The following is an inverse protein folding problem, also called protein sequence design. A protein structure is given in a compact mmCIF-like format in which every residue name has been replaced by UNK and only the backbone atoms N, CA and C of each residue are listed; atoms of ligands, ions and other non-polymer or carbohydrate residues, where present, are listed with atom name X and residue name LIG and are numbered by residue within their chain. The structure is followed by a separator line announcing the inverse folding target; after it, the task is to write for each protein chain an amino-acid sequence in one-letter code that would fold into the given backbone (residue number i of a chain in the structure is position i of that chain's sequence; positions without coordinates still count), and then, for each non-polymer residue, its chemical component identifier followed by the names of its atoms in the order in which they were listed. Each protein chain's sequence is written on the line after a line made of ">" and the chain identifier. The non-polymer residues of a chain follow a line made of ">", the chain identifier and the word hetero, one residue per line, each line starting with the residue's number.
data_IF_354050491765
#
_entry.id   IF_354050491765
#
_cell.length_a   1.000
_cell.length_b   1.000
_cell.length_c   1.000
_cell.angle_alpha   90.00
_cell.angle_beta   90.00
_cell.angle_gamma   90.00
#
_symmetry.space_group_name_H-M   'P 1'
#
loop_
_entity.id
_entity.type
_entity.pdbx_description
1 polymer ?
#
# COMPACT_ATOMS: atom_id res chain seq x y z
N UNK A 1 3.88 -0.22 4.59
CA UNK A 1 3.55 0.84 4.13
C UNK A 1 2.20 1.11 3.41
N UNK A 2 1.19 1.60 3.48
CA UNK A 2 -0.01 1.81 2.85
C UNK A 2 0.12 3.20 2.24
N UNK A 3 -0.47 2.91 0.93
CA UNK A 3 -0.84 4.46 -0.13
C UNK A 3 -1.88 3.90 -0.28
N UNK A 4 -2.52 5.06 -0.21
CA UNK A 4 -4.40 5.34 -0.82
C UNK A 4 -3.51 6.55 -1.70
N UNK A 5 -4.18 6.23 -2.72
CA UNK A 5 -4.11 7.62 -4.51
C UNK A 5 -5.54 7.47 -5.06
N UNK A 6 -5.93 8.45 -4.99
CA UNK A 6 -7.04 8.72 -5.97
C UNK A 6 -6.28 9.99 -6.79
N UNK A 7 -6.99 9.66 -8.18
CA UNK A 7 -6.65 10.87 -9.01
C UNK A 7 -5.42 11.51 -9.24
N UNK A 8 -5.00 11.37 -10.46
CA UNK A 8 -3.43 12.00 -11.12
C UNK A 8 -4.01 13.36 -11.99
N UNK A 9 -3.79 14.04 -10.06
CA UNK A 9 -3.07 15.94 -10.26
C UNK A 9 -2.01 15.84 -9.54
N UNK A 10 -0.57 16.28 -10.38
CA UNK A 10 0.12 16.84 -9.72
C UNK A 10 -0.02 18.23 -9.06
N UNK A 11 0.08 18.61 -7.64
CA UNK A 11 -0.13 19.54 -7.30
C UNK A 11 0.77 19.50 -5.69
N UNK A 12 2.05 19.45 -6.05
CA UNK A 12 3.14 19.85 -5.17
C UNK A 12 2.82 21.58 -4.70
N UNK A 13 2.33 21.38 -3.12
CA UNK A 13 2.16 22.00 -2.42
C UNK A 13 0.99 21.59 -1.12
N UNK A 14 1.33 21.64 0.02
CA UNK A 14 0.91 20.81 1.40
C UNK A 14 -0.50 21.14 0.74
N UNK A 15 -1.08 19.68 1.40
CA UNK A 15 -2.80 19.76 1.54
C UNK A 15 -2.90 19.43 2.99
N UNK A 16 -3.06 20.02 3.85
CA UNK A 16 -4.20 20.69 4.65
C UNK A 16 -4.58 19.85 5.51
N UNK A 17 -4.77 19.18 6.30
CA UNK A 17 -5.41 18.28 7.22
C UNK A 17 -6.33 19.52 7.86
N UNK A 18 -7.28 19.76 7.28
CA UNK A 18 -8.86 20.46 8.39
C UNK A 18 -9.36 19.26 8.99
N UNK A 19 -9.07 19.06 9.89
CA UNK A 19 -10.15 18.73 11.23
C UNK A 19 -10.54 19.97 11.39
N UNK A 20 -12.14 20.43 12.10
CA UNK A 20 -12.27 21.14 12.33
C UNK A 20 -11.59 21.63 13.91
N UNK A 21 -10.81 22.83 13.32
CA UNK A 21 -11.03 23.97 15.08
C UNK A 21 -10.65 25.63 14.21
N UNK A 22 -11.73 26.41 14.72
CA UNK A 22 -11.48 27.67 14.44
C UNK A 22 -10.17 27.93 14.60
N UNK A 23 -9.24 28.25 13.45
CA UNK A 23 -7.99 29.18 13.82
C UNK A 23 -8.07 30.64 13.07
N UNK A 24 -8.85 32.03 13.94
CA UNK A 24 -8.39 32.85 13.19
C UNK A 24 -7.02 33.30 13.31
N UNK A 25 -6.40 33.73 12.28
CA UNK A 25 -5.51 34.40 11.45
C UNK A 25 -5.08 35.34 11.94
N UNK A 26 -4.39 36.19 13.17
CA UNK A 26 -3.76 37.07 13.47
C UNK A 26 -2.16 36.68 12.93
N UNK A 27 -1.55 37.31 12.10
CA UNK A 27 -0.68 37.64 11.31
C UNK A 27 0.19 38.40 12.41
N UNK A 28 1.62 37.54 12.09
CA UNK A 28 2.81 38.63 12.96
C UNK A 28 4.13 37.73 12.61
N UNK A 29 4.70 38.05 11.13
CA UNK A 29 5.98 37.73 10.88
C UNK A 29 6.65 37.08 11.83
N UNK A 30 7.60 35.73 11.94
CA UNK A 30 8.66 35.22 11.91
C UNK A 30 9.46 34.90 10.80
N UNK A 31 10.81 34.85 11.12
CA UNK A 31 11.78 34.77 10.26
C UNK A 31 12.49 33.36 10.42
N UNK A 32 12.30 32.23 9.06
CA UNK A 32 12.65 31.26 9.13
C UNK A 32 13.99 30.52 9.41
N UNK A 33 14.46 30.43 10.39
CA UNK A 33 15.84 29.51 10.48
C UNK A 33 15.42 28.46 10.06
N UNK A 34 16.23 27.69 8.74
CA UNK A 34 15.90 26.40 8.33
C UNK A 34 16.84 25.11 9.33
N UNK A 35 16.34 25.06 10.32
CA UNK A 35 16.60 23.59 10.70
C UNK A 35 15.57 22.87 10.03
N UNK A 36 16.29 21.78 9.45
CA UNK A 36 15.45 20.61 8.72
C UNK A 36 15.16 19.67 9.79
N UNK A 37 13.87 19.81 10.52
CA UNK A 37 13.33 18.73 11.29
C UNK A 37 13.14 17.67 10.35
N UNK A 38 13.90 16.78 9.81
CA UNK A 38 13.33 15.57 8.83
C UNK A 38 12.08 14.93 9.53
N UNK A 39 11.12 14.79 9.87
CA UNK A 39 9.42 14.62 10.40
C UNK A 39 10.09 12.71 9.98
N UNK A 40 10.72 12.33 11.15
CA UNK A 40 10.63 10.54 11.57
C UNK A 40 9.40 10.32 11.99
N UNK A 41 8.43 9.90 10.87
CA UNK A 41 7.22 9.36 11.39
C UNK A 41 7.55 7.77 11.67
N UNK A 42 7.53 7.43 12.83
CA UNK A 42 7.11 5.46 13.55
C UNK A 42 6.33 5.35 12.62
N UNK A 43 7.07 3.59 11.94
CA UNK A 43 6.45 3.29 11.51
C UNK A 43 5.54 2.42 12.51
N UNK A 44 4.46 2.19 12.52
CA UNK A 44 4.02 1.10 13.78
C UNK A 44 4.01 -0.31 13.14
N UNK A 45 4.51 -1.41 13.28
CA UNK A 45 4.57 -2.68 12.96
C UNK A 45 3.08 -3.16 13.13
N UNK A 46 2.18 -3.58 12.25
CA UNK A 46 0.55 -4.37 12.50
C UNK A 46 1.08 -5.73 12.31
N UNK A 47 0.44 -6.68 12.71
CA UNK A 47 0.29 -7.84 12.80
C UNK A 47 -1.30 -8.62 12.33
N UNK A 48 -1.60 -8.59 10.59
CA UNK A 48 -2.96 -8.50 10.13
C UNK A 48 -3.02 -10.29 10.68
N UNK A 49 -4.36 -9.99 10.75
CA UNK A 49 -5.03 -11.82 10.94
C UNK A 49 -5.91 -12.16 10.05
N UNK A 50 -5.23 -13.09 8.85
CA UNK A 50 -5.46 -13.39 7.67
C UNK A 50 -6.71 -14.54 7.57
N UNK A 51 -7.64 -14.44 6.59
CA UNK A 51 -9.36 -14.94 6.39
C UNK A 51 -9.15 -15.53 5.32
N UNK A 52 -8.56 -16.24 4.26
CA UNK A 52 -9.05 -16.46 3.04
C UNK A 52 -10.21 -17.46 3.10
N UNK A 53 -11.07 -16.55 2.06
CA UNK A 53 -12.29 -16.77 1.40
C UNK A 53 -12.73 -18.46 1.12
N UNK A 54 -11.54 -18.49 0.42
CA UNK A 54 -12.09 -20.26 -0.56
C UNK A 54 -10.75 -20.44 -0.41
N UNK A 55 -10.20 -22.10 -0.20
CA UNK A 55 -9.72 -22.88 -0.67
C UNK A 55 -8.12 -22.66 0.13
N UNK A 56 -7.19 -24.14 -0.45
CA UNK A 56 -6.16 -24.29 0.39
C UNK A 56 -4.81 -23.59 -0.81
N UNK A 57 -5.38 -22.80 -1.61
CA UNK A 57 -3.84 -21.83 -2.34
C UNK A 57 -3.39 -21.01 -1.43
N UNK A 58 -1.99 -20.30 -2.28
CA UNK A 58 -1.13 -19.95 -1.12
C UNK A 58 -1.72 -18.74 -1.75
N UNK A 59 -2.03 -18.11 -2.49
CA UNK A 59 -2.86 -16.45 -2.84
C UNK A 59 -4.36 -16.85 -3.53
N UNK A 60 -4.67 -17.19 -2.00
CA UNK A 60 -6.73 -17.06 -2.72
C UNK A 60 -6.76 -15.35 -3.41
N UNK A 61 -7.67 -15.76 -4.87
CA UNK A 61 -8.48 -14.35 -5.35
C UNK A 61 -9.02 -13.81 -4.70
N UNK A 62 -9.70 -13.76 -3.50
CA UNK A 62 -10.53 -12.89 -2.31
C UNK A 62 -10.05 -13.06 -0.77
N UNK A 63 -9.53 -12.35 -0.14
CA UNK A 63 -9.49 -12.35 1.58
C UNK A 63 -10.01 -11.27 2.39
N UNK A 64 -9.65 -11.60 3.65
CA UNK A 64 -10.61 -10.42 4.24
C UNK A 64 -9.43 -10.23 5.30
N UNK A 65 -8.43 -9.01 5.63
CA UNK A 65 -7.34 -8.53 6.92
C UNK A 65 -8.19 -8.03 7.77
N UNK A 66 -8.00 -8.55 9.13
CA UNK A 66 -8.16 -7.74 10.17
C UNK A 66 -6.98 -6.69 10.40
N UNK A 67 -7.02 -5.66 10.89
CA UNK A 67 -5.56 -4.98 11.18
C UNK A 67 -6.30 -4.26 12.58
N UNK A 68 -5.03 -3.99 13.36
CA UNK A 68 -5.29 -3.02 14.57
C UNK A 68 -4.03 -1.90 14.16
N UNK A 69 -5.05 -0.35 14.04
CA UNK A 69 -4.07 0.70 13.59
C UNK A 69 -4.98 1.64 14.23
N UNK A 70 -3.73 2.50 15.61
CA UNK A 70 -4.38 3.70 16.87
C UNK A 70 -5.36 3.26 17.55
N UNK A 71 -5.26 1.72 18.19
CA UNK A 71 -6.53 1.45 18.97
C UNK A 71 -7.53 0.87 18.36
N UNK A 72 -7.62 0.88 16.84
CA UNK A 72 -9.01 0.40 16.70
C UNK A 72 -8.63 -0.51 15.28
N UNK A 73 -9.91 -1.28 15.19
CA UNK A 73 -9.61 -2.25 14.51
C UNK A 73 -10.50 -2.12 13.16
N UNK A 74 -9.89 -2.34 12.02
CA UNK A 74 -10.37 -2.34 10.54
C UNK A 74 -10.27 -3.95 10.13
N UNK A 75 -11.16 -4.01 9.28
CA UNK A 75 -11.78 -4.93 8.13
C UNK A 75 -11.42 -4.43 6.92
N UNK A 76 -10.19 -5.01 5.79
CA UNK A 76 -9.73 -4.87 5.09
C UNK A 76 -9.85 -5.96 4.00
N UNK A 77 -10.80 -5.29 2.69
CA UNK A 77 -11.50 -6.57 1.76
C UNK A 77 -10.33 -6.49 0.64
N UNK A 78 -9.59 -7.44 0.02
CA UNK A 78 -8.96 -7.30 -0.76
C UNK A 78 -8.95 -8.38 -2.07
N UNK A 79 -8.56 -8.55 -3.46
CA UNK A 79 -8.55 -9.08 -4.76
C UNK A 79 -7.24 -8.97 -4.96
N UNK A 80 -6.96 -10.23 -5.43
CA UNK A 80 -6.12 -10.55 -6.55
C UNK A 80 -5.75 -9.56 -7.68
N UNK A 81 -4.94 -8.78 -7.51
CA UNK A 81 -4.15 -8.06 -9.17
C UNK A 81 -4.57 -9.26 -9.98
N UNK A 82 -6.06 -9.15 -10.83
CA UNK A 82 -6.24 -9.04 -12.80
C UNK A 82 -5.19 -8.79 -13.43
N UNK A 83 -4.60 -8.83 -14.78
CA UNK A 83 -4.29 -8.85 -15.42
C UNK A 83 -2.55 -7.63 -15.59
N UNK A 84 -2.00 -8.19 -14.26
CA UNK A 84 -0.66 -7.48 -13.33
C UNK A 84 0.38 -8.11 -14.24
N UNK A 85 0.41 -8.51 -15.15
CA UNK A 85 1.69 -8.80 -16.20
C UNK A 85 0.85 -8.99 -17.31
N UNK A 86 1.62 -8.63 -18.81
CA UNK A 86 0.98 -8.48 -19.85
C UNK A 86 1.28 -10.23 -20.41
N UNK A 87 0.44 -10.28 -21.32
CA UNK A 87 -0.01 -11.48 -22.05
C UNK A 87 1.16 -12.30 -22.64
N UNK A 88 2.24 -11.95 -22.75
CA UNK A 88 4.38 -11.98 -23.11
C UNK A 88 5.05 -11.76 -22.39
N UNK A 89 5.11 -11.24 -20.81
CA UNK A 89 5.82 -11.01 -19.76
C UNK A 89 7.00 -12.27 -19.84
N UNK A 90 7.95 -11.87 -19.93
CA UNK A 90 9.48 -12.77 -19.51
C UNK A 90 10.40 -11.54 -19.06
N UNK A 91 11.04 -12.58 -17.99
CA UNK A 91 12.10 -12.27 -17.54
C UNK A 91 13.27 -12.43 -18.43
N UNK A 92 14.27 -11.61 -17.48
CA UNK A 92 15.81 -12.02 -18.43
C UNK A 92 16.61 -11.61 -17.71
N UNK A 93 17.20 -12.29 -16.66
CA UNK A 93 18.56 -12.59 -15.99
C UNK A 93 20.12 -12.79 -16.52
N UNK A 94 20.63 -12.20 -15.54
CA UNK A 94 22.41 -12.32 -16.26
C UNK A 94 23.29 -13.72 -14.95
N UNK A 95 23.53 -14.46 -15.71
CA UNK A 95 23.97 -15.28 -15.08
C UNK A 95 25.74 -14.35 -14.48
N UNK A 96 26.28 -15.06 -13.50
CA UNK A 96 27.56 -13.98 -12.89
C UNK A 96 28.61 -14.13 -14.20
N UNK A 97 28.77 -15.05 -15.19
CA UNK A 97 29.37 -15.19 -16.49
C UNK A 97 28.92 -14.17 -17.12
N UNK A 98 27.89 -13.63 -17.32
CA UNK A 98 27.15 -12.36 -18.73
C UNK A 98 26.07 -13.33 -19.35
N UNK A 99 26.23 -14.35 -18.74
CA UNK A 99 24.77 -15.14 -20.06
C UNK A 99 23.68 -14.82 -19.58
N UNK A 100 22.99 -14.33 -20.78
CA UNK A 100 21.80 -13.92 -20.91
C UNK A 100 20.45 -15.19 -20.60
N UNK A 101 19.83 -15.24 -19.39
CA UNK A 101 18.79 -16.48 -19.43
C UNK A 101 17.10 -15.75 -19.14
N UNK A 102 16.29 -16.22 -20.14
CA UNK A 102 14.99 -15.73 -20.13
C UNK A 102 14.26 -16.45 -19.77
N UNK A 103 13.32 -16.76 -18.59
CA UNK A 103 12.18 -17.11 -18.32
C UNK A 103 10.69 -16.58 -18.14
N UNK A 104 9.78 -17.58 -18.36
CA UNK A 104 8.46 -17.03 -18.72
C UNK A 104 8.08 -17.20 -17.28
N UNK A 105 6.96 -16.12 -16.70
CA UNK A 105 6.51 -16.55 -15.30
C UNK A 105 4.79 -17.08 -15.30
N UNK A 106 4.62 -17.86 -14.60
CA UNK A 106 3.28 -18.09 -13.80
C UNK A 106 2.60 -16.98 -13.64
N UNK A 107 1.71 -16.45 -14.38
CA UNK A 107 1.23 -14.78 -14.18
C UNK A 107 0.19 -15.14 -13.00
N UNK A 108 -0.48 -16.32 -12.71
CA UNK A 108 -1.30 -16.63 -11.95
C UNK A 108 -0.93 -16.74 -10.55
N UNK A 109 0.57 -16.58 -9.94
CA UNK A 109 1.21 -17.15 -8.99
C UNK A 109 2.05 -16.11 -8.55
N UNK A 110 1.20 -14.70 -8.16
CA UNK A 110 1.79 -13.79 -7.67
C UNK A 110 0.88 -13.59 -6.23
N UNK A 111 1.59 -12.80 -5.25
CA UNK A 111 1.11 -12.08 -4.36
C UNK A 111 0.62 -10.37 -4.01
N UNK A 112 0.14 -9.99 -5.42
CA UNK A 112 0.02 -9.25 -5.40
C UNK A 112 -1.86 -8.74 -5.41
N UNK A 113 -1.93 -7.47 -4.26
CA UNK A 113 -3.38 -7.51 -4.21
C UNK A 113 -4.00 -5.90 -3.99
N UNK A 114 -4.98 -5.63 -4.25
CA UNK A 114 -5.68 -4.16 -3.94
C UNK A 114 -7.08 -4.61 -3.18
N UNK A 115 -7.83 -3.64 -2.56
CA UNK A 115 -8.33 -3.89 -1.91
C UNK A 115 -8.66 -2.50 -1.11
N UNK A 116 -9.97 -2.72 -0.39
CA UNK A 116 -10.71 -1.23 0.77
C UNK A 116 -10.76 -1.68 2.22
N UNK A 117 -11.01 -0.67 2.89
CA UNK A 117 -11.32 -1.10 4.06
C UNK A 117 -12.53 -0.90 4.69
N UNK A 118 -13.54 -1.44 5.23
CA UNK A 118 -14.30 -1.75 5.18
C UNK A 118 -15.39 -0.46 5.89
N UNK A 119 -16.43 -0.04 5.20
CA UNK A 119 -17.05 1.46 6.50
C UNK A 119 -16.39 2.40 5.91
N UNK A 120 -15.00 2.95 5.02
CA UNK A 120 -14.47 3.87 4.94
C UNK A 120 -14.31 4.02 3.24
N UNK A 121 -15.16 5.06 3.19
CA UNK A 121 -15.59 5.73 1.61
C UNK A 121 -14.08 6.14 1.03
N UNK A 122 -14.05 6.03 -0.10
CA UNK A 122 -12.82 6.38 -1.07
C UNK A 122 -11.15 5.80 0.04
N UNK A 123 -11.56 4.65 0.46
CA UNK A 123 -10.33 3.74 1.02
C UNK A 123 -10.01 3.14 -0.32
N UNK A 124 -8.31 3.01 -0.66
CA UNK A 124 -7.95 1.90 -1.19
C UNK A 124 -6.59 1.27 -0.12
N UNK A 125 -6.29 -0.05 -0.52
CA UNK A 125 -5.37 -0.46 0.37
C UNK A 125 -4.42 -1.27 -1.07
N UNK A 126 -3.26 -1.32 -1.00
CA UNK A 126 -2.06 -2.37 -1.90
C UNK A 126 -1.11 -2.74 -0.91
N UNK A 127 -1.39 -3.98 -1.39
CA UNK A 127 -0.49 -5.35 -0.57
C UNK A 127 -0.23 -6.49 -0.87
N UNK A 128 1.09 -6.58 -0.84
CA UNK A 128 2.05 -8.30 -1.28
C UNK A 128 1.60 -8.55 0.37
N UNK A 129 1.51 -10.13 -0.45
CA UNK A 129 1.41 -11.23 0.35
C UNK A 129 3.14 -11.73 0.25
N UNK A 130 3.91 -11.86 -0.88
CA UNK A 130 4.97 -12.96 -0.68
C UNK A 130 6.00 -13.16 -0.12
N UNK A 131 5.93 -12.54 1.15
CA UNK A 131 6.78 -13.18 2.29
C UNK A 131 5.65 -13.80 3.28
N UNK A 132 4.65 -13.32 2.85
CA UNK A 132 3.64 -14.43 3.94
C UNK A 132 2.54 -13.37 4.56
N UNK A 133 1.92 -13.61 5.26
CA UNK A 133 1.42 -12.59 6.51
C UNK A 133 1.30 -13.81 8.05
N UNK A 134 2.01 -13.46 8.92
CA UNK A 134 2.14 -14.01 9.71
C UNK A 134 1.22 -13.00 10.74
#
# INVERSE_FOLDING_TARGET
>A
MLRLTEGGLVYSIGITLLCLREFTAEDSGWTATRNAVTPQMPHEIIIPQWKARSGNDKHPPRAELRVTAEGRNFIVDVEKNEDLFAPDYTETHYTKIGTAQTISLNKTDHCFYHGRVRGIHKSSVVLSTCRGLR
#
